data_IF_781195326583
#
_entry.id   IF_781195326583
#
_cell.length_a   1.000
_cell.length_b   1.000
_cell.length_c   1.000
_cell.angle_alpha   90.00
_cell.angle_beta   90.00
_cell.angle_gamma   90.00
#
_symmetry.space_group_name_H-M   'P 1'
#
loop_
_entity.id
_entity.type
_entity.pdbx_description
1 polymer ?
#
# COMPACT_ATOMS: atom_id res chain seq x y z
N UNK A 1 -26.42 -9.30 -7.75
CA UNK A 1 -25.41 -9.10 -9.08
C UNK A 1 -24.59 -10.29 -9.04
N UNK A 2 -25.29 -11.09 -10.66
CA UNK A 2 -24.24 -12.00 -11.05
C UNK A 2 -23.62 -11.67 -12.29
N UNK A 3 -22.21 -12.12 -12.53
CA UNK A 3 -20.99 -11.72 -13.06
C UNK A 3 -20.92 -13.25 -13.91
N UNK A 4 -20.89 -13.50 -15.07
CA UNK A 4 -20.35 -15.04 -15.54
C UNK A 4 -19.05 -14.75 -16.80
N UNK A 5 -17.93 -15.93 -16.75
CA UNK A 5 -17.01 -15.94 -17.56
C UNK A 5 -16.63 -17.25 -17.89
N UNK A 6 -16.54 -18.20 -19.06
CA UNK A 6 -15.95 -18.88 -19.10
C UNK A 6 -14.45 -19.14 -18.09
N UNK A 7 -13.58 -17.81 -17.86
CA UNK A 7 -12.69 -17.80 -17.54
C UNK A 7 -12.46 -17.30 -16.50
N UNK A 8 -13.47 -17.29 -14.94
CA UNK A 8 -13.20 -17.05 -13.41
C UNK A 8 -11.75 -17.54 -12.78
N UNK A 9 -10.94 -17.07 -12.35
CA UNK A 9 -9.87 -17.59 -11.40
C UNK A 9 -10.52 -17.05 -10.24
N UNK A 10 -10.34 -19.14 -9.70
CA UNK A 10 -10.69 -19.63 -8.65
C UNK A 10 -9.84 -20.82 -7.98
N UNK A 11 -9.51 -20.76 -6.69
CA UNK A 11 -8.29 -21.62 -5.94
C UNK A 11 -7.48 -22.03 -7.18
N UNK A 12 -6.59 -21.00 -7.71
CA UNK A 12 -5.63 -21.36 -8.79
C UNK A 12 -5.35 -21.71 -10.21
N UNK A 13 -6.92 -21.43 -10.45
CA UNK A 13 -6.93 -22.13 -11.87
C UNK A 13 -8.04 -21.51 -12.69
N UNK A 14 -8.13 -21.16 -13.94
CA UNK A 14 -9.28 -20.84 -14.75
C UNK A 14 -10.42 -21.79 -14.85
N UNK A 15 -11.33 -21.22 -14.44
CA UNK A 15 -13.28 -22.24 -14.39
C UNK A 15 -14.63 -21.29 -14.95
N UNK A 16 -15.06 -22.31 -15.82
CA UNK A 16 -15.77 -21.79 -16.03
C UNK A 16 -16.95 -21.55 -14.86
N UNK A 17 -17.75 -20.11 -14.73
CA UNK A 17 -18.16 -19.76 -13.31
C UNK A 17 -18.89 -19.04 -13.33
N UNK A 18 -19.88 -18.52 -12.79
CA UNK A 18 -20.71 -17.19 -11.97
C UNK A 18 -19.83 -16.97 -11.10
N UNK A 19 -19.94 -15.35 -10.68
CA UNK A 19 -19.83 -14.67 -9.18
C UNK A 19 -21.44 -14.16 -9.03
N UNK A 20 -21.74 -14.73 -7.70
CA UNK A 20 -22.90 -13.64 -7.38
C UNK A 20 -22.01 -12.75 -6.32
N UNK A 21 -22.53 -11.50 -6.38
CA UNK A 21 -22.08 -10.00 -5.33
C UNK A 21 -23.37 -9.49 -4.58
N UNK A 22 -23.21 -9.56 -3.24
CA UNK A 22 -24.36 -8.86 -2.45
C UNK A 22 -23.30 -7.57 -1.52
N UNK A 23 -23.88 -7.12 -1.36
CA UNK A 23 -23.25 -5.75 -0.72
C UNK A 23 -21.73 -5.59 -0.33
N UNK A 24 -21.33 -5.50 -1.77
CA UNK A 24 -19.49 -5.61 -2.50
C UNK A 24 -18.69 -6.50 -2.06
N UNK A 25 -19.36 -8.30 -1.70
CA UNK A 25 -19.32 -9.19 -1.05
C UNK A 25 -19.28 -10.22 -2.10
N UNK A 26 -18.28 -11.50 -2.70
CA UNK A 26 -18.98 -12.63 -3.18
C UNK A 26 -19.74 -13.27 -2.61
N UNK A 27 -20.86 -13.54 -2.38
CA UNK A 27 -21.66 -14.41 -1.67
C UNK A 27 -21.68 -15.79 -1.98
N UNK A 28 -21.56 -15.91 -3.16
CA UNK A 28 -21.16 -17.30 -3.13
C UNK A 28 -20.84 -17.26 -5.29
N UNK A 29 -20.52 -18.53 -5.74
CA UNK A 29 -19.56 -19.21 -6.69
C UNK A 29 -21.00 -20.50 -7.40
N UNK A 30 -21.71 -20.34 -8.59
CA UNK A 30 -22.36 -21.42 -9.70
C UNK A 30 -21.31 -21.73 -11.08
N UNK A 31 -21.56 -22.75 -10.79
CA UNK A 31 -21.23 -23.24 -12.54
C UNK A 31 -21.69 -22.27 -13.79
N UNK A 32 -21.16 -22.16 -14.63
CA UNK A 32 -21.21 -21.37 -15.80
C UNK A 32 -23.06 -21.27 -16.12
N UNK A 33 -24.03 -20.16 -16.30
CA UNK A 33 -25.02 -20.51 -16.81
C UNK A 33 -25.85 -21.46 -15.81
N UNK A 34 -25.94 -21.38 -14.56
CA UNK A 34 -27.21 -21.74 -13.50
C UNK A 34 -28.25 -21.17 -13.28
N UNK A 35 -27.56 -19.22 -12.94
CA UNK A 35 -28.69 -18.26 -12.85
C UNK A 35 -28.78 -17.71 -14.29
N UNK A 36 -29.43 -16.45 -14.16
CA UNK A 36 -29.63 -15.67 -15.20
C UNK A 36 -28.32 -14.43 -14.87
N UNK A 37 -27.68 -14.32 -15.64
CA UNK A 37 -26.27 -13.29 -15.47
C UNK A 37 -26.62 -11.92 -15.64
N UNK A 38 -26.17 -10.95 -15.10
CA UNK A 38 -26.60 -9.49 -14.78
C UNK A 38 -25.70 -9.03 -16.07
N UNK A 39 -24.27 -9.99 -16.39
CA UNK A 39 -23.25 -9.70 -17.15
C UNK A 39 -22.40 -10.62 -17.66
N UNK A 40 -21.98 -11.21 -18.89
CA UNK A 40 -21.56 -12.50 -19.55
C UNK A 40 -19.82 -11.80 -20.14
N UNK A 41 -19.20 -11.79 -19.57
CA UNK A 41 -18.09 -11.64 -20.00
C UNK A 41 -17.53 -12.93 -21.35
N UNK A 42 -18.33 -13.73 -21.54
CA UNK A 42 -17.66 -14.92 -22.35
C UNK A 42 -16.11 -15.43 -22.14
N UNK A 43 -14.90 -15.21 -22.99
CA UNK A 43 -13.60 -15.78 -22.43
C UNK A 43 -13.25 -14.92 -21.85
N UNK A 44 -13.49 -13.31 -21.85
CA UNK A 44 -12.90 -12.47 -20.96
C UNK A 44 -12.21 -13.43 -19.40
N UNK A 45 -11.27 -12.93 -18.55
CA UNK A 45 -10.75 -13.35 -17.58
C UNK A 45 -11.71 -12.54 -17.06
N UNK A 46 -12.26 -12.89 -15.98
CA UNK A 46 -12.09 -12.10 -14.43
C UNK A 46 -11.22 -13.02 -13.20
N UNK A 47 -10.55 -12.23 -12.92
CA UNK A 47 -9.51 -12.21 -11.40
C UNK A 47 -9.79 -11.20 -10.64
N UNK A 48 -9.34 -11.67 -9.75
CA UNK A 48 -8.97 -10.13 -7.92
C UNK A 48 -8.23 -9.44 -8.98
N UNK A 49 -8.68 -8.23 -8.23
CA UNK A 49 -8.07 -6.46 -8.88
C UNK A 49 -6.40 -6.83 -8.29
N UNK A 50 -5.60 -6.43 -8.76
CA UNK A 50 -4.10 -6.02 -7.81
C UNK A 50 -4.26 -5.23 -6.79
N UNK A 51 -3.45 -5.53 -5.92
CA UNK A 51 -3.24 -4.68 -4.95
C UNK A 51 -1.47 -4.26 -4.99
N UNK A 52 -1.18 -2.63 -5.01
CA UNK A 52 -0.53 -2.07 -5.62
C UNK A 52 0.20 -1.55 -3.90
N UNK A 53 1.34 -1.99 -3.63
CA UNK A 53 1.80 -1.57 -2.18
C UNK A 53 3.24 -0.59 -2.22
N UNK A 54 3.16 0.14 -3.22
CA UNK A 54 4.46 0.96 -3.45
C UNK A 54 4.20 1.39 -4.45
N UNK A 55 3.63 2.22 -4.91
CA UNK A 55 3.26 3.77 -5.55
C UNK A 55 3.35 5.01 -5.17
N UNK A 56 4.39 6.34 -5.61
CA UNK A 56 4.28 7.34 -5.25
C UNK A 56 3.09 8.27 -5.73
N UNK A 57 2.88 8.03 -6.86
CA UNK A 57 1.74 8.74 -7.25
C UNK A 57 1.31 8.37 -8.69
N UNK A 58 0.62 9.13 -9.30
CA UNK A 58 0.01 8.83 -10.67
C UNK A 58 -0.48 10.55 -11.44
N UNK A 59 -1.00 10.07 -12.34
CA UNK A 59 -1.98 11.09 -13.43
C UNK A 59 -1.76 12.90 -12.74
N UNK A 60 -0.17 12.90 -12.64
CA UNK A 60 0.32 14.31 -12.31
C UNK A 60 0.20 14.79 -11.07
N UNK A 61 0.19 13.51 -10.06
CA UNK A 61 -0.33 13.79 -8.91
C UNK A 61 0.85 12.85 -7.75
N UNK A 62 1.32 13.54 -7.05
CA UNK A 62 2.45 12.79 -6.08
C UNK A 62 2.05 13.03 -4.68
N UNK A 63 2.24 11.44 -3.75
CA UNK A 63 1.59 11.49 -2.55
C UNK A 63 1.92 12.98 -1.64
N UNK A 64 3.37 13.15 -1.67
CA UNK A 64 3.72 14.20 -1.27
C UNK A 64 3.22 16.08 -1.36
N UNK A 65 2.67 15.87 -2.42
CA UNK A 65 1.32 17.02 -2.75
C UNK A 65 0.64 17.19 -2.16
N UNK A 66 0.26 16.66 -0.74
CA UNK A 66 -0.54 16.42 -0.23
C UNK A 66 -1.43 17.30 -0.29
N UNK A 67 -2.39 16.97 -1.51
CA UNK A 67 -3.75 17.10 -2.47
C UNK A 67 -4.96 16.67 -2.64
N UNK A 68 -5.85 16.77 -1.73
CA UNK A 68 -7.02 15.72 -1.70
C UNK A 68 -7.59 15.50 -2.94
N UNK A 69 -7.68 16.24 -3.98
CA UNK A 69 -8.16 16.55 -4.90
C UNK A 69 -7.70 15.68 -6.27
N UNK A 70 -6.29 15.15 -5.66
CA UNK A 70 -4.99 14.45 -7.07
C UNK A 70 -5.18 13.77 -6.43
N UNK A 71 -5.49 13.22 -5.26
CA UNK A 71 -5.39 11.66 -4.13
C UNK A 71 -6.89 11.23 -4.52
N UNK A 72 -8.02 11.56 -4.71
CA UNK A 72 -9.23 11.04 -5.47
C UNK A 72 -9.33 10.79 -6.80
N UNK A 73 -8.64 12.07 -7.80
CA UNK A 73 -8.52 11.74 -9.07
C UNK A 73 -7.89 10.21 -9.53
N UNK A 74 -6.69 10.15 -8.71
CA UNK A 74 -5.81 8.64 -8.53
C UNK A 74 -6.56 7.77 -8.31
N UNK A 75 -7.85 7.98 -7.13
CA UNK A 75 -7.75 6.82 -7.08
C UNK A 75 -9.46 5.90 -7.72
N UNK A 76 -9.63 7.20 -8.32
CA UNK A 76 -10.87 7.18 -9.57
C UNK A 76 -10.78 6.21 -10.51
N UNK A 77 -9.46 6.61 -10.83
CA UNK A 77 -9.05 6.54 -12.36
C UNK A 77 -7.20 4.97 -12.37
N UNK A 78 -7.03 4.65 -10.96
CA UNK A 78 -6.28 3.80 -11.06
C UNK A 78 -6.82 2.18 -11.20
N UNK A 79 -8.34 1.74 -11.16
CA UNK A 79 -9.30 0.49 -11.14
C UNK A 79 -8.73 0.06 -13.15
N UNK A 80 -8.68 1.62 -13.71
CA UNK A 80 -8.67 0.92 -14.76
C UNK A 80 -7.59 0.12 -15.65
N UNK A 81 -6.30 0.47 -14.49
CA UNK A 81 -5.06 -0.19 -14.64
C UNK A 81 -5.25 -1.81 -13.98
N UNK A 82 -6.14 -2.03 -13.50
CA UNK A 82 -6.82 -3.20 -12.71
C UNK A 82 -6.25 -3.24 -11.34
N UNK A 83 -5.78 -2.36 -10.86
CA UNK A 83 -5.45 -1.99 -9.36
C UNK A 83 -6.85 -1.70 -8.48
N UNK A 84 -7.70 -2.49 -7.88
CA UNK A 84 -8.22 -1.98 -6.37
C UNK A 84 -8.12 -2.25 -5.47
N UNK A 85 -6.93 -1.82 -5.34
CA UNK A 85 -6.36 -1.33 -3.75
C UNK A 85 -5.06 -1.09 -3.93
N UNK A 86 -4.25 -0.36 -3.01
CA UNK A 86 -3.14 0.22 -2.97
C UNK A 86 -3.02 0.84 -1.19
N UNK A 87 -1.61 1.28 -1.38
CA UNK A 87 -0.72 2.05 -0.53
C UNK A 87 -0.25 3.40 -0.86
N UNK A 88 -1.16 4.60 -1.04
CA UNK A 88 0.12 5.60 -1.35
C UNK A 88 0.94 5.98 -0.57
N UNK A 89 2.44 5.79 -1.30
CA UNK A 89 3.40 5.84 -0.68
C UNK A 89 3.89 7.06 -0.92
N UNK A 90 4.74 7.81 0.33
CA UNK A 90 5.94 8.46 0.26
C UNK A 90 6.76 8.23 -0.18
N UNK A 91 7.18 9.99 -0.47
CA UNK A 91 9.09 9.70 -0.86
C UNK A 91 9.89 10.42 0.71
N UNK A 92 10.67 10.44 0.29
CA UNK A 92 11.48 11.25 1.49
C UNK A 92 11.45 12.71 1.56
N UNK A 93 11.12 13.10 2.56
CA UNK A 93 11.35 14.67 2.39
C UNK A 93 11.18 15.29 4.10
N UNK A 94 11.27 16.63 4.03
CA UNK A 94 11.54 16.94 5.33
C UNK A 94 10.09 16.78 6.15
N UNK A 95 10.27 16.69 7.64
CA UNK A 95 9.32 16.26 8.59
C UNK A 95 7.58 17.37 8.27
N UNK A 96 7.39 18.58 7.96
CA UNK A 96 6.41 19.09 7.90
C UNK A 96 5.64 18.42 6.71
N UNK A 97 6.70 18.75 5.63
CA UNK A 97 6.15 17.77 4.27
C UNK A 97 5.26 16.25 4.46
N UNK A 98 6.30 15.48 4.78
CA UNK A 98 5.42 14.06 5.56
C UNK A 98 4.16 14.12 6.50
N UNK A 99 4.13 15.22 7.53
CA UNK A 99 2.68 15.09 8.33
C UNK A 99 1.70 15.66 7.35
N UNK A 100 1.97 16.47 6.39
CA UNK A 100 0.90 17.07 5.35
C UNK A 100 0.47 15.97 4.37
N UNK A 101 1.34 14.92 3.78
CA UNK A 101 1.20 14.32 3.44
C UNK A 101 0.66 13.27 3.46
N UNK A 102 0.86 12.44 4.72
CA UNK A 102 0.20 11.00 5.57
C UNK A 102 -1.13 12.18 6.53
N UNK A 103 -1.56 12.97 6.91
CA UNK A 103 -2.38 13.72 7.41
C UNK A 103 -3.76 13.99 6.20
N UNK A 104 -3.14 14.55 4.78
CA UNK A 104 -3.74 14.50 3.40
C UNK A 104 -4.68 12.85 3.30
N UNK A 105 -3.84 12.19 3.17
CA UNK A 105 -4.55 10.61 3.43
C UNK A 105 -5.97 10.60 3.69
N UNK A 106 -5.35 10.15 5.29
CA UNK A 106 -6.35 10.40 6.53
C UNK A 106 -7.35 10.78 6.19
N UNK A 107 -7.15 12.46 5.65
CA UNK A 107 -8.61 13.02 5.70
C UNK A 107 -8.75 12.75 4.57
N UNK A 108 -8.72 12.05 3.07
CA UNK A 108 -9.29 11.62 2.22
C UNK A 108 -10.42 10.44 2.53
N UNK A 109 -9.55 9.28 3.16
CA UNK A 109 -10.00 8.24 3.45
C UNK A 109 -11.42 8.13 4.44
N UNK A 110 -11.34 9.46 5.85
CA UNK A 110 -12.29 10.06 6.28
C UNK A 110 -13.43 10.14 5.68
N UNK A 111 -13.42 11.20 4.57
CA UNK A 111 -14.06 12.63 3.57
C UNK A 111 -14.50 11.55 3.12
N UNK A 112 -14.27 10.35 2.49
CA UNK A 112 -14.63 8.86 1.25
C UNK A 112 -14.66 9.94 0.06
N UNK A 113 -14.32 8.52 -0.94
CA UNK A 113 -14.00 9.21 -1.99
C UNK A 113 -14.26 7.55 -3.30
N UNK A 114 -14.05 7.82 -3.76
CA UNK A 114 -14.85 6.51 -5.39
C UNK A 114 -13.51 6.11 -5.85
N UNK A 115 -13.77 4.56 -6.32
CA UNK A 115 -11.93 3.96 -7.03
C UNK A 115 -11.81 2.67 -6.19
N UNK A 116 -10.41 2.69 -6.39
CA UNK A 116 -9.20 2.08 -5.48
C UNK A 116 -9.48 1.91 -4.40
N UNK A 117 -9.48 1.35 -3.63
CA UNK A 117 -9.44 1.21 -2.03
C UNK A 117 -8.28 1.50 -1.41
N UNK A 118 -7.89 2.47 -0.53
CA UNK A 118 -6.86 2.79 0.11
C UNK A 118 -6.88 2.04 1.55
N UNK A 119 -5.75 1.38 1.37
CA UNK A 119 -5.42 -0.26 2.08
C UNK A 119 -5.07 0.78 3.17
N UNK A 120 -4.19 1.90 3.26
CA UNK A 120 -3.35 2.38 3.93
C UNK A 120 -2.16 3.35 3.67
N UNK A 121 -1.17 3.52 4.38
CA UNK A 121 0.16 4.25 3.96
C UNK A 121 1.12 3.47 3.57
N UNK A 122 2.22 3.46 3.07
CA UNK A 122 3.48 2.90 2.82
C UNK A 122 4.49 3.84 2.84
N UNK A 123 4.59 4.40 3.94
CA UNK A 123 5.70 5.31 4.82
C UNK A 123 6.98 5.25 4.00
N UNK A 124 7.77 5.09 2.79
CA UNK A 124 9.47 5.39 2.56
C UNK A 124 10.04 6.19 2.73
N UNK A 125 11.01 5.96 3.57
CA UNK A 125 11.88 7.39 4.26
C UNK A 125 11.16 7.68 5.34
N UNK A 126 11.60 8.58 6.42
CA UNK A 126 13.14 9.15 5.57
C UNK A 126 14.12 8.15 6.16
N UNK A 127 14.18 7.20 6.64
CA UNK A 127 15.38 6.36 7.41
C UNK A 127 15.74 5.21 6.66
N UNK A 128 16.37 6.14 5.96
CA UNK A 128 17.22 5.56 4.32
C UNK A 128 18.51 5.76 4.20
N UNK A 129 19.49 4.76 4.00
CA UNK A 129 21.07 4.87 4.17
C UNK A 129 21.29 6.18 2.78
N UNK A 130 22.09 6.38 3.17
CA UNK A 130 22.64 8.03 2.19
C UNK A 130 23.42 7.51 1.15
N UNK A 131 23.78 6.09 0.78
CA UNK A 131 24.95 5.94 -0.07
C UNK A 131 23.89 4.99 -1.29
N UNK A 132 22.50 4.61 -0.43
CA UNK A 132 21.39 3.72 -1.24
C UNK A 132 20.49 4.72 -1.37
N UNK A 133 20.19 6.12 -1.09
CA UNK A 133 19.27 6.48 -1.58
C UNK A 133 18.48 6.95 -2.31
N UNK A 134 18.79 6.50 -3.70
CA UNK A 134 18.54 6.58 -4.78
C UNK A 134 18.37 8.03 -5.03
N UNK A 135 17.45 7.96 -5.48
CA UNK A 135 16.18 9.57 -6.16
C UNK A 135 15.64 10.40 -4.86
N UNK A 136 16.36 9.89 -3.96
CA UNK A 136 15.75 10.59 -2.56
C UNK A 136 16.57 11.70 -1.76
N UNK A 137 16.14 12.56 -1.69
CA UNK A 137 16.61 13.91 -1.12
C UNK A 137 17.76 13.99 -0.12
N UNK A 138 19.00 14.01 -0.09
CA UNK A 138 20.02 13.55 1.01
C UNK A 138 19.90 14.58 1.99
N UNK A 139 18.92 15.55 1.98
CA UNK A 139 18.77 16.67 3.31
C UNK A 139 18.07 16.49 3.94
N UNK A 140 16.96 15.29 3.60
CA UNK A 140 15.84 15.09 4.00
C UNK A 140 16.09 13.37 5.01
N UNK A 141 17.12 12.98 4.73
CA UNK A 141 17.37 11.81 5.06
C UNK A 141 17.69 11.77 6.90
N UNK A 142 17.13 10.81 7.60
CA UNK A 142 16.82 11.02 8.54
C UNK A 142 17.71 9.58 9.73
N UNK A 143 17.60 9.50 11.07
CA UNK A 143 17.74 8.67 12.07
C UNK A 143 16.84 7.74 12.35
N UNK A 144 16.34 6.59 12.41
CA UNK A 144 15.51 5.61 12.30
C UNK A 144 15.00 6.47 14.05
N UNK A 145 13.78 7.07 14.37
CA UNK A 145 13.02 7.45 15.67
C UNK A 145 11.88 7.25 15.86
N UNK A 146 11.28 6.04 16.79
CA UNK A 146 10.03 5.48 17.29
C UNK A 146 9.19 7.35 17.44
N UNK A 147 9.73 7.88 18.36
CA UNK A 147 9.19 9.73 18.61
C UNK A 147 8.76 9.88 17.10
N UNK A 148 9.97 10.73 16.23
CA UNK A 148 9.16 10.70 14.95
C UNK A 148 8.24 10.07 14.33
N UNK A 149 8.13 8.39 14.18
CA UNK A 149 7.43 7.80 13.57
C UNK A 149 6.15 8.07 14.55
N UNK A 150 6.01 7.86 15.42
CA UNK A 150 4.63 8.36 16.45
C UNK A 150 3.75 9.55 16.23
N UNK A 151 4.59 10.78 15.66
CA UNK A 151 4.23 11.69 15.59
C UNK A 151 3.29 11.98 14.19
N UNK A 152 4.14 11.18 12.76
CA UNK A 152 3.70 10.38 11.44
C UNK A 152 2.59 9.57 11.42
N UNK A 153 2.23 9.00 12.42
CA UNK A 153 1.25 7.66 12.59
C UNK A 153 0.33 8.15 13.12
N UNK A 154 0.40 9.34 14.13
CA UNK A 154 -0.80 10.17 14.79
C UNK A 154 -1.37 11.00 13.77
N UNK A 155 -0.65 11.54 12.59
CA UNK A 155 -1.02 12.62 11.68
C UNK A 155 -2.18 11.93 10.47
N UNK A 156 -1.48 10.22 10.35
CA UNK A 156 -2.17 9.89 9.53
C UNK A 156 -3.56 9.06 10.31
N UNK A 157 -3.89 9.19 11.56
CA UNK A 157 -4.86 8.63 12.11
C UNK A 157 -4.76 7.01 12.11
N UNK A 158 -3.62 6.47 12.19
CA UNK A 158 -3.04 4.89 12.30
C UNK A 158 -2.85 4.37 10.93
N UNK A 159 -3.07 5.06 9.83
CA UNK A 159 -2.71 4.84 8.99
C UNK A 159 -1.88 4.25 7.84
N UNK A 160 -0.47 4.55 8.06
CA UNK A 160 0.76 4.58 7.77
C UNK A 160 0.69 2.36 8.44
N UNK A 161 0.74 1.40 7.56
CA UNK A 161 0.50 -0.01 7.05
C UNK A 161 2.15 -0.53 7.00
N UNK A 162 2.49 0.28 6.33
CA UNK A 162 3.97 -0.26 5.97
C UNK A 162 4.88 0.72 5.84
N UNK A 163 6.00 0.19 6.37
CA UNK A 163 7.10 1.54 6.46
C UNK A 163 8.68 0.65 5.74
N UNK A 164 9.54 1.90 4.99
CA UNK A 164 10.48 1.02 3.86
C UNK A 164 11.51 1.60 5.14
N UNK A 165 12.84 1.25 5.54
CA UNK A 165 14.19 1.47 6.55
C UNK A 165 15.02 0.94 6.35
N UNK A 166 16.08 1.30 6.43
CA UNK A 166 17.65 0.89 6.27
C UNK A 166 17.41 0.52 7.56
N UNK A 167 17.89 -1.39 7.62
CA UNK A 167 18.01 -2.14 9.31
C UNK A 167 19.40 -1.57 9.70
N UNK A 168 20.58 -1.16 9.46
CA UNK A 168 21.81 -0.73 9.75
C UNK A 168 21.79 0.38 10.61
N UNK A 169 20.70 1.08 10.58
CA UNK A 169 20.65 2.70 10.90
C UNK A 169 19.77 2.61 12.37
N UNK A 170 18.75 1.54 12.30
CA UNK A 170 17.95 0.96 13.18
C UNK A 170 18.62 0.88 14.44
N UNK A 171 19.00 1.70 15.65
CA UNK A 171 19.74 1.35 16.57
C UNK A 171 18.88 0.41 17.27
N UNK A 172 19.99 -0.64 17.88
CA UNK A 172 18.96 -1.74 18.54
C UNK A 172 17.54 -2.19 17.86
N UNK A 173 17.26 -2.21 16.85
CA UNK A 173 16.17 -2.56 16.41
C UNK A 173 14.69 -1.62 16.64
N UNK A 174 14.91 -0.76 17.50
CA UNK A 174 13.57 0.08 18.25
C UNK A 174 12.63 0.60 17.46
N UNK A 175 12.96 1.03 16.25
CA UNK A 175 11.62 1.56 15.26
C UNK A 175 11.21 0.17 14.64
N UNK A 176 12.10 -0.90 14.44
CA UNK A 176 11.22 -2.22 13.49
C UNK A 176 10.59 -2.96 14.73
N UNK A 177 10.75 -3.30 16.03
CA UNK A 177 10.25 -3.49 16.98
C UNK A 177 9.11 -3.06 17.37
N UNK A 178 9.09 -1.41 17.48
CA UNK A 178 7.85 -0.76 17.48
C UNK A 178 6.97 -1.01 16.51
N UNK A 179 7.41 -0.73 15.37
CA UNK A 179 6.34 -0.91 14.30
C UNK A 179 5.96 -2.44 13.97
N UNK A 180 6.53 -3.64 14.83
CA UNK A 180 6.05 -5.09 14.65
C UNK A 180 4.67 -4.99 15.46
N UNK A 181 5.22 -4.33 16.66
CA UNK A 181 4.49 -4.29 18.26
C UNK A 181 2.69 -3.60 17.75
N UNK A 182 2.98 -2.61 16.82
CA UNK A 182 1.56 -1.93 16.04
C UNK A 182 0.68 -2.56 14.82
N UNK A 183 1.88 -3.60 14.56
CA UNK A 183 0.73 -4.07 13.45
C UNK A 183 1.40 -3.38 11.56
N UNK A 184 2.76 -2.62 12.03
CA UNK A 184 3.30 -1.58 11.12
C UNK A 184 4.13 -2.55 10.26
N UNK A 185 4.22 -3.37 8.87
CA UNK A 185 4.88 -3.94 8.30
C UNK A 185 6.17 -3.10 7.95
N UNK A 186 7.37 -3.94 8.21
CA UNK A 186 8.49 -3.38 8.08
C UNK A 186 9.20 -3.99 6.57
N UNK A 187 9.55 -3.05 5.86
CA UNK A 187 10.35 -3.19 5.07
C UNK A 187 11.66 -2.96 4.67
N UNK A 188 13.08 -3.83 4.18
CA UNK A 188 14.36 -3.48 4.40
C UNK A 188 14.23 -2.77 2.67
N UNK A 189 14.84 -1.84 3.03
CA UNK A 189 14.99 -1.20 1.29
C UNK A 189 15.90 0.26 1.47
N UNK A 190 16.56 0.69 0.50
CA UNK A 190 17.75 1.75 0.43
C UNK A 190 18.35 1.38 2.01
N UNK A 191 19.51 0.38 1.71
CA UNK A 191 20.08 0.06 2.85
C UNK A 191 21.57 -0.58 2.20
N UNK A 192 22.39 0.04 3.35
CA UNK A 192 23.82 -1.22 2.87
C UNK A 192 24.24 -2.10 3.68
N UNK A 193 23.03 -2.04 4.46
CA UNK A 193 22.53 -3.31 5.55
C UNK A 193 23.59 -4.91 5.01
N UNK A 194 24.52 -5.52 5.74
CA UNK A 194 25.38 -6.51 5.34
C UNK A 194 24.09 -7.71 5.77
N UNK A 195 24.60 -9.26 5.30
CA UNK A 195 23.93 -10.26 5.37
C UNK A 195 23.21 -10.19 7.06
N UNK A 196 24.36 -9.91 7.48
CA UNK A 196 24.15 -10.51 9.11
C UNK A 196 23.06 -9.36 9.84
N UNK A 197 23.21 -7.91 9.53
CA UNK A 197 22.79 -7.12 9.65
C UNK A 197 21.29 -7.15 9.07
N UNK A 198 20.56 -7.52 7.83
CA UNK A 198 19.57 -8.31 7.23
C UNK A 198 18.79 -8.98 8.32
N UNK A 199 19.89 -10.00 8.53
CA UNK A 199 18.85 -11.09 9.23
C UNK A 199 18.72 -10.51 10.64
N UNK A 200 19.43 -9.85 11.41
CA UNK A 200 19.20 -9.16 12.54
C UNK A 200 17.61 -8.57 11.89
N UNK A 201 17.68 -7.03 11.29
CA UNK A 201 16.39 -6.85 10.75
C UNK A 201 15.28 -7.57 10.73
N UNK A 202 15.32 -9.20 10.33
CA UNK A 202 14.25 -10.19 9.84
C UNK A 202 14.06 -10.68 11.73
N UNK A 203 14.84 -10.78 12.22
CA UNK A 203 14.93 -11.83 13.69
C UNK A 203 14.31 -10.28 14.81
N UNK A 204 14.28 -9.14 14.56
CA UNK A 204 13.66 -8.27 15.30
C UNK A 204 12.25 -7.78 14.87
N UNK A 205 11.64 -8.11 13.23
CA UNK A 205 10.40 -8.03 12.93
C UNK A 205 10.16 -7.44 11.39
N UNK A 206 11.54 -7.15 10.76
CA UNK A 206 11.06 -6.87 9.45
C UNK A 206 10.40 -8.22 8.60
N UNK A 207 9.54 -7.97 7.09
CA UNK A 207 9.20 -9.00 6.95
C UNK A 207 9.01 -9.10 5.36
N UNK A 208 9.50 -7.92 5.09
CA UNK A 208 9.45 -7.54 3.45
C UNK A 208 11.07 -7.06 3.13
N UNK A 209 11.38 -6.83 1.82
CA UNK A 209 12.36 -6.39 1.34
C UNK A 209 11.75 -5.76 -0.53
#
# INVERSE_FOLDING_TARGET
>A
MILQSKRVWIGGQFLEAQIEISEGRIEAIYPYGTKHADEDYGNKRIIPGFIDVHTHGAYGFDTNDAKPEGLRDWMKRIPEEGVTGILPTTVTQMPDVLTKAVANVAAVVKEGYEGAEILGIHFEGPYLDMEYKGAQPPEAIAEPSVEQFQMYQEAAQGLIKYITLAPEHDTDFALTKYCKSTGVVVSMGHSSATYEQALMGIANGATSM
#
